data_IF_257414416675
#
_entry.id   IF_257414416675
#
_cell.length_a   1.000
_cell.length_b   1.000
_cell.length_c   1.000
_cell.angle_alpha   90.00
_cell.angle_beta   90.00
_cell.angle_gamma   90.00
#
_symmetry.space_group_name_H-M   'P 1'
#
loop_
_entity.id
_entity.type
_entity.pdbx_description
1 polymer ?
#
# COMPACT_ATOMS: atom_id res chain seq x y z
N UNK A 1 -21.86 52.06 49.12
CA UNK A 1 -21.01 50.29 48.67
C UNK A 1 -21.92 49.70 47.74
N UNK A 2 -20.98 49.59 46.86
CA UNK A 2 -21.52 48.86 45.34
C UNK A 2 -20.32 48.35 45.15
N UNK A 3 -20.70 46.44 45.72
CA UNK A 3 -20.08 45.34 45.56
C UNK A 3 -19.95 44.65 44.17
N UNK A 4 -18.03 44.83 44.15
CA UNK A 4 -17.32 44.75 42.87
C UNK A 4 -17.19 42.96 42.85
N UNK A 5 -18.79 42.32 42.48
CA UNK A 5 -18.21 40.92 42.67
C UNK A 5 -18.56 40.30 40.91
N UNK A 6 -18.55 41.44 40.19
CA UNK A 6 -18.82 40.49 38.51
C UNK A 6 -17.72 40.27 37.70
N UNK A 7 -16.24 40.27 37.88
CA UNK A 7 -15.26 40.15 37.45
C UNK A 7 -14.27 38.82 37.32
N UNK A 8 -14.93 37.53 38.82
CA UNK A 8 -14.17 36.73 39.02
C UNK A 8 -14.71 35.14 38.84
N UNK A 9 -15.97 35.48 37.74
CA UNK A 9 -16.58 34.46 37.42
C UNK A 9 -16.06 34.15 36.00
N UNK A 10 -15.48 34.86 35.22
CA UNK A 10 -15.52 33.93 34.09
C UNK A 10 -13.50 34.42 33.78
N UNK A 11 -12.93 34.15 34.85
CA UNK A 11 -11.87 33.45 34.41
C UNK A 11 -11.27 31.71 34.24
N UNK A 12 -12.08 30.89 34.98
CA UNK A 12 -12.60 29.42 34.60
C UNK A 12 -13.01 29.65 32.99
N UNK A 13 -13.88 30.26 32.76
CA UNK A 13 -14.50 30.45 31.36
C UNK A 13 -13.53 30.39 30.33
N UNK A 14 -12.72 31.49 30.30
CA UNK A 14 -11.53 32.05 29.78
C UNK A 14 -10.87 30.66 29.30
N UNK A 15 -10.40 30.41 30.23
CA UNK A 15 -8.90 28.67 30.62
C UNK A 15 -10.04 28.20 29.66
N UNK A 16 -11.33 27.54 29.87
CA UNK A 16 -11.71 26.85 29.28
C UNK A 16 -11.77 27.21 27.33
N UNK A 17 -11.66 28.08 26.89
CA UNK A 17 -11.88 28.88 25.77
C UNK A 17 -10.62 28.63 25.39
N UNK A 18 -9.67 28.66 25.94
CA UNK A 18 -8.12 28.95 25.69
C UNK A 18 -7.98 27.24 25.43
N UNK A 19 -8.08 26.57 26.15
CA UNK A 19 -8.13 24.93 26.05
C UNK A 19 -8.58 24.15 24.96
N UNK A 20 -10.11 25.13 24.47
CA UNK A 20 -10.73 24.44 23.69
C UNK A 20 -9.65 25.06 22.28
N UNK A 21 -9.51 26.53 22.04
CA UNK A 21 -8.71 27.11 21.09
C UNK A 21 -7.18 26.49 20.69
N UNK A 22 -6.28 25.78 21.88
CA UNK A 22 -5.29 25.38 21.86
C UNK A 22 -5.54 23.84 21.21
N UNK A 23 -6.93 22.64 21.23
CA UNK A 23 -6.64 21.60 20.69
C UNK A 23 -7.35 21.73 19.32
N UNK A 24 -8.34 22.51 19.43
CA UNK A 24 -8.45 22.69 17.82
C UNK A 24 -6.89 23.24 16.88
N UNK A 25 -6.21 24.17 17.43
CA UNK A 25 -5.56 24.35 16.45
C UNK A 25 -4.02 23.23 16.37
N UNK A 26 -3.90 22.75 17.49
CA UNK A 26 -3.45 21.35 17.43
C UNK A 26 -4.26 20.02 16.52
N UNK A 27 -5.23 20.11 16.54
CA UNK A 27 -6.00 18.89 15.68
C UNK A 27 -5.95 19.80 14.25
N UNK A 28 -6.26 20.99 13.86
CA UNK A 28 -5.94 21.45 12.26
C UNK A 28 -4.32 21.57 12.16
N UNK A 29 -3.04 21.97 13.04
CA UNK A 29 -1.76 21.42 12.96
C UNK A 29 -1.28 20.06 12.36
N UNK A 30 -2.06 18.94 13.16
CA UNK A 30 -1.93 17.75 12.64
C UNK A 30 -2.68 17.44 11.44
N UNK A 31 -3.97 17.74 11.33
CA UNK A 31 -4.40 17.74 9.92
C UNK A 31 -3.68 17.98 9.16
N UNK A 32 -2.79 19.24 8.71
CA UNK A 32 -1.88 19.63 7.73
C UNK A 32 -0.94 18.85 7.63
N UNK A 33 -0.45 18.08 8.72
CA UNK A 33 0.51 17.39 8.73
C UNK A 33 0.62 16.40 7.89
N UNK A 34 -0.29 15.87 8.46
CA UNK A 34 -0.55 14.29 7.92
C UNK A 34 -0.93 14.19 6.70
N UNK A 35 -1.60 15.29 6.26
CA UNK A 35 -2.42 15.40 4.58
C UNK A 35 -1.54 15.89 3.85
N UNK A 36 -0.48 16.55 4.54
CA UNK A 36 0.77 17.06 3.26
C UNK A 36 0.70 18.48 2.97
N UNK A 37 -0.10 19.35 3.78
CA UNK A 37 -0.89 20.55 3.20
C UNK A 37 -2.17 20.83 3.31
N UNK A 38 -2.86 19.30 3.56
CA UNK A 38 -4.21 19.47 2.83
C UNK A 38 -4.24 18.69 0.74
N UNK A 39 -2.83 18.32 0.80
CA UNK A 39 -3.04 18.49 -0.78
C UNK A 39 -2.59 16.60 -0.78
N UNK A 40 -3.05 15.82 0.16
CA UNK A 40 -2.88 14.46 -0.13
C UNK A 40 -4.68 13.68 1.14
N UNK A 41 -5.38 13.29 0.05
CA UNK A 41 -6.24 12.77 0.68
C UNK A 41 -6.50 11.55 0.76
N UNK A 42 -6.47 11.09 2.13
CA UNK A 42 -6.66 9.84 3.20
C UNK A 42 -7.97 9.32 2.97
N UNK A 43 -8.16 8.21 2.89
CA UNK A 43 -9.40 7.32 3.06
C UNK A 43 -9.10 5.41 3.14
N UNK A 44 -10.03 5.65 4.28
CA UNK A 44 -10.02 3.84 4.66
C UNK A 44 -10.43 3.16 3.72
N UNK A 45 -10.20 2.33 3.69
CA UNK A 45 -10.94 0.70 2.63
C UNK A 45 -11.08 -0.30 3.73
N UNK A 46 -12.01 -1.10 3.11
CA UNK A 46 -12.06 -2.43 3.64
C UNK A 46 -12.32 -3.49 2.34
N UNK A 47 -11.21 -4.27 1.52
CA UNK A 47 -10.95 -4.83 0.77
C UNK A 47 -11.25 -6.25 0.92
N UNK A 48 -12.30 -7.13 0.22
CA UNK A 48 -13.08 -8.42 0.40
C UNK A 48 -11.67 -8.73 0.04
N UNK A 49 -11.11 -10.02 0.40
CA UNK A 49 -10.40 -10.86 0.45
C UNK A 49 -11.48 -12.55 -0.23
N UNK A 50 -10.44 -13.50 0.30
CA UNK A 50 -11.17 -15.22 0.20
C UNK A 50 -11.95 -15.08 1.33
N UNK A 51 -12.90 -15.68 1.20
CA UNK A 51 -13.45 -16.55 2.40
C UNK A 51 -14.30 -16.25 3.14
N UNK A 52 -14.74 -14.49 3.09
CA UNK A 52 -15.56 -13.85 3.86
C UNK A 52 -14.26 -12.93 5.06
N UNK A 53 -12.68 -12.93 4.18
CA UNK A 53 -11.69 -12.37 5.10
C UNK A 53 -11.89 -10.73 4.59
N UNK A 54 -11.39 -9.60 5.38
CA UNK A 54 -11.46 -8.40 4.69
C UNK A 54 -9.93 -8.25 5.14
N UNK A 55 -9.39 -7.27 3.77
CA UNK A 55 -8.00 -6.78 4.71
C UNK A 55 -8.47 -5.11 4.61
N UNK A 56 -7.98 -4.66 5.39
CA UNK A 56 -8.30 -3.27 5.67
C UNK A 56 -6.98 -2.46 5.49
N UNK A 57 -7.22 -1.15 4.90
CA UNK A 57 -6.28 -0.12 4.19
C UNK A 57 -6.36 0.95 4.19
N UNK A 58 -5.42 1.58 4.10
CA UNK A 58 -5.41 3.49 4.08
C UNK A 58 -4.73 3.81 2.61
N UNK A 59 -5.92 4.22 2.08
CA UNK A 59 -5.16 4.93 0.17
C UNK A 59 -5.08 6.86 0.65
N UNK A 60 -3.49 6.94 0.24
CA UNK A 60 -3.30 8.30 0.56
C UNK A 60 -3.08 8.82 -1.38
N UNK A 61 -3.87 9.27 -1.82
CA UNK A 61 -4.09 10.19 -2.89
C UNK A 61 -3.29 11.59 -2.99
N UNK A 62 -2.39 11.67 -3.38
CA UNK A 62 -2.58 13.36 -4.30
C UNK A 62 -3.46 13.74 -4.76
N UNK A 63 -3.64 15.14 -4.27
CA UNK A 63 -4.20 16.17 -5.82
C UNK A 63 -4.16 16.16 -7.23
N UNK A 64 -2.66 15.90 -7.22
CA UNK A 64 -2.52 15.69 -8.92
C UNK A 64 -2.80 14.69 -9.54
N UNK A 65 -2.92 13.12 -8.46
CA UNK A 65 -3.43 11.86 -9.19
C UNK A 65 -5.18 12.61 -9.61
N UNK A 66 -5.18 12.43 -10.61
CA UNK A 66 -6.65 12.42 -11.55
C UNK A 66 -7.12 11.76 -12.80
N UNK A 67 -8.08 11.42 -12.88
CA UNK A 67 -8.47 10.75 -14.33
C UNK A 67 -8.17 11.21 -15.39
N UNK A 68 -7.80 12.72 -15.03
CA UNK A 68 -7.16 12.93 -16.85
C UNK A 68 -5.33 12.65 -16.66
N UNK A 69 -4.83 12.95 -15.70
CA UNK A 69 -3.53 12.54 -15.09
C UNK A 69 -3.15 11.51 -13.86
N UNK A 70 -3.15 10.44 -14.37
CA UNK A 70 -3.04 9.26 -13.59
C UNK A 70 -1.33 9.01 -12.86
N UNK A 71 -1.68 9.09 -11.73
CA UNK A 71 -0.71 8.35 -10.82
C UNK A 71 0.38 6.89 -10.81
N UNK A 72 0.89 6.66 -10.68
CA UNK A 72 2.18 5.53 -10.64
C UNK A 72 1.21 4.74 -8.72
N UNK A 73 0.93 4.07 -8.65
CA UNK A 73 0.26 3.21 -7.44
C UNK A 73 1.40 2.16 -6.86
N UNK A 74 1.61 2.40 -5.68
CA UNK A 74 2.25 1.62 -4.17
C UNK A 74 1.35 0.88 -3.63
N UNK A 75 1.56 -0.35 -3.22
CA UNK A 75 1.03 -1.00 -2.30
C UNK A 75 1.92 -1.54 -1.25
N UNK A 76 1.82 -0.75 0.05
CA UNK A 76 2.69 -1.15 0.79
C UNK A 76 2.41 -2.02 2.30
N UNK A 77 2.63 -3.49 2.95
CA UNK A 77 2.47 -3.80 3.30
C UNK A 77 4.01 -3.45 4.89
N UNK A 78 3.05 -3.70 6.38
CA UNK A 78 3.86 -3.44 7.33
C UNK A 78 4.60 -4.85 8.01
N UNK A 79 5.90 -5.33 8.64
CA UNK A 79 6.51 -6.16 9.21
C UNK A 79 5.83 -6.62 10.44
N UNK A 80 6.10 -7.76 10.84
CA UNK A 80 5.45 -8.62 12.22
C UNK A 80 4.80 -7.90 12.66
N UNK A 81 3.97 -8.34 13.56
CA UNK A 81 2.93 -7.69 14.98
C UNK A 81 2.96 -5.91 14.64
N UNK A 82 2.75 -5.42 13.34
CA UNK A 82 3.02 -3.94 12.78
C UNK A 82 1.73 -4.01 12.04
N UNK A 83 1.22 -2.91 11.98
CA UNK A 83 -0.29 -2.46 11.25
C UNK A 83 0.00 -1.31 10.41
N UNK A 84 -0.94 -0.68 9.49
CA UNK A 84 -0.71 0.20 8.37
C UNK A 84 -0.10 1.38 8.93
N UNK A 85 -0.79 1.83 10.18
CA UNK A 85 -0.02 3.51 10.87
C UNK A 85 1.66 3.45 11.13
N UNK A 86 1.76 2.51 11.13
CA UNK A 86 3.99 2.19 11.48
C UNK A 86 4.43 2.41 10.08
N UNK A 87 3.14 2.97 8.76
CA UNK A 87 3.71 3.00 7.20
C UNK A 87 3.10 4.36 7.21
N UNK A 88 2.47 4.87 7.86
CA UNK A 88 1.85 6.44 7.91
C UNK A 88 2.97 7.28 7.02
N UNK A 89 3.87 7.53 7.63
CA UNK A 89 4.88 8.91 7.23
C UNK A 89 5.90 8.30 6.14
N UNK A 90 6.11 6.69 5.48
CA UNK A 90 6.46 6.56 4.09
C UNK A 90 5.40 6.66 3.04
N UNK A 91 4.23 6.21 3.93
CA UNK A 91 3.56 6.34 2.36
C UNK A 91 2.99 7.98 2.16
N UNK A 92 3.11 8.96 3.55
CA UNK A 92 2.60 10.21 2.79
C UNK A 92 3.53 10.46 2.27
N UNK A 93 5.22 10.07 2.40
CA UNK A 93 5.96 10.81 1.50
C UNK A 93 6.65 10.28 0.25
N UNK A 94 5.75 8.63 -0.08
CA UNK A 94 5.78 9.11 -1.32
C UNK A 94 4.30 9.00 -1.65
N UNK A 95 3.34 10.13 -1.37
CA UNK A 95 2.56 10.79 -1.54
C UNK A 95 2.49 11.98 -2.25
N UNK A 96 3.76 12.51 -1.44
CA UNK A 96 4.14 14.03 -1.73
C UNK A 96 4.89 14.51 -2.94
N UNK A 97 5.53 13.24 -3.53
CA UNK A 97 6.00 12.59 -4.25
C UNK A 97 5.26 12.09 -5.80
N UNK A 98 4.11 12.07 -5.80
CA UNK A 98 3.02 12.38 -7.04
C UNK A 98 2.46 10.75 -6.95
N UNK A 99 2.72 9.55 -5.87
CA UNK A 99 2.64 8.78 -6.06
C UNK A 99 1.36 8.20 -5.16
N UNK A 100 0.27 7.56 -5.68
CA UNK A 100 -0.97 6.96 -4.95
C UNK A 100 -0.83 5.92 -4.44
N UNK A 101 -0.54 5.94 -2.69
CA UNK A 101 -0.08 4.73 -1.88
C UNK A 101 -1.20 4.08 -1.44
N UNK A 102 -1.28 3.02 -1.39
CA UNK A 102 -2.64 1.73 -0.17
C UNK A 102 -0.97 0.93 0.48
N UNK A 103 -1.54 1.23 1.67
CA UNK A 103 -0.94 0.52 2.99
C UNK A 103 -1.90 -0.48 3.62
N UNK A 104 -1.68 -1.65 3.52
CA UNK A 104 -2.52 -2.75 3.75
C UNK A 104 -2.06 -3.30 4.98
N UNK A 105 -2.98 -3.58 6.51
CA UNK A 105 -2.86 -4.14 7.52
C UNK A 105 -2.49 -5.98 7.43
N UNK A 106 -1.98 -6.67 7.41
CA UNK A 106 -1.75 -7.87 7.37
C UNK A 106 -2.98 -8.74 8.21
N UNK A 107 -3.32 -9.72 7.72
CA UNK A 107 -4.01 -10.62 8.16
C UNK A 107 -3.90 -10.82 9.76
N UNK A 108 -4.93 -10.98 10.35
CA UNK A 108 -4.42 -11.43 12.36
C UNK A 108 -3.75 -9.83 12.90
N UNK A 109 -3.96 -8.73 12.03
CA UNK A 109 -2.96 -7.29 12.83
C UNK A 109 -3.98 -6.45 12.18
N UNK A 110 -4.27 -5.50 13.21
CA UNK A 110 -4.71 -3.88 12.96
C UNK A 110 -6.42 -4.12 12.72
N UNK A 111 -6.62 -3.48 12.05
CA UNK A 111 -8.33 -3.76 11.45
C UNK A 111 -8.44 -4.99 10.61
N UNK A 112 -7.79 -5.63 10.00
CA UNK A 112 -8.17 -6.66 8.91
C UNK A 112 -8.38 -7.99 10.02
N UNK A 113 -9.08 -8.77 9.07
CA UNK A 113 -9.77 -9.83 9.60
C UNK A 113 -8.67 -11.03 10.13
N UNK A 114 -8.73 -12.30 10.36
CA UNK A 114 -7.89 -13.31 10.17
C UNK A 114 -7.58 -13.43 8.78
N UNK A 115 -6.84 -14.78 9.47
CA UNK A 115 -6.02 -15.02 7.71
C UNK A 115 -7.41 -16.26 7.18
N UNK A 116 -7.70 -16.22 6.18
CA UNK A 116 -8.39 -17.15 5.86
C UNK A 116 -8.25 -19.18 5.94
N UNK A 117 -8.79 -19.57 6.62
CA UNK A 117 -8.63 -21.17 6.64
C UNK A 117 -8.01 -21.63 4.96
N UNK A 118 -6.57 -22.32 5.52
CA UNK A 118 -6.03 -23.18 4.61
C UNK A 118 -5.50 -21.84 3.41
N UNK A 119 -5.60 -21.37 4.04
CA UNK A 119 -4.76 -20.00 2.58
C UNK A 119 -3.57 -19.58 3.22
N UNK A 120 -2.32 -19.36 2.52
CA UNK A 120 -1.32 -18.81 2.68
C UNK A 120 -1.32 -17.24 1.97
N UNK A 121 -2.31 -16.93 1.50
CA UNK A 121 -2.50 -15.80 0.65
C UNK A 121 -2.33 -14.57 1.81
N UNK A 122 -1.48 -13.84 1.36
CA UNK A 122 -1.13 -12.69 2.02
C UNK A 122 -1.97 -11.39 2.07
N UNK A 123 -2.32 -10.50 3.33
CA UNK A 123 -3.63 -9.20 3.28
C UNK A 123 -3.13 -8.59 1.62
N UNK A 124 -1.91 -8.46 1.48
CA UNK A 124 -1.64 -7.55 0.13
C UNK A 124 -1.96 -8.07 -1.19
N UNK A 125 -2.41 -9.60 -1.21
CA UNK A 125 -2.90 -9.93 -2.36
C UNK A 125 -4.42 -9.67 -2.71
N UNK A 126 -5.65 -9.51 -1.79
CA UNK A 126 -6.48 -8.98 -2.18
C UNK A 126 -5.95 -7.81 -2.62
N UNK A 127 -5.59 -6.51 -2.00
CA UNK A 127 -5.17 -5.10 -2.42
C UNK A 127 -4.59 -5.10 -3.59
N UNK A 128 -3.84 -5.89 -4.06
CA UNK A 128 -3.16 -5.85 -5.27
C UNK A 128 -4.20 -6.01 -6.31
N UNK A 129 -4.92 -7.26 -6.19
CA UNK A 129 -6.48 -7.30 -7.01
C UNK A 129 -7.36 -6.47 -7.24
N UNK A 130 -7.56 -5.57 -6.17
CA UNK A 130 -8.43 -4.63 -6.04
C UNK A 130 -7.95 -3.68 -6.67
N UNK A 131 -6.79 -2.96 -6.59
CA UNK A 131 -6.20 -1.98 -7.51
C UNK A 131 -6.15 -2.43 -8.78
N UNK A 132 -5.82 -3.54 -8.96
CA UNK A 132 -5.67 -3.92 -10.70
C UNK A 132 -6.87 -3.89 -11.18
N UNK A 133 -8.11 -4.46 -10.83
CA UNK A 133 -9.24 -4.40 -11.58
C UNK A 133 -10.18 -3.34 -11.22
N UNK A 134 -10.35 -2.52 -9.93
CA UNK A 134 -11.23 -1.83 -9.75
C UNK A 134 -11.67 -0.68 -10.64
N UNK A 135 -12.34 0.05 -11.17
CA UNK A 135 -12.66 1.10 -12.28
C UNK A 135 -13.03 2.27 -10.90
N UNK A 136 -12.80 1.92 -9.68
CA UNK A 136 -12.97 3.32 -8.95
C UNK A 136 -11.76 4.03 -8.53
N UNK A 137 -10.52 2.92 -9.14
CA UNK A 137 -9.60 4.15 -8.33
C UNK A 137 -8.79 4.69 -10.35
N UNK A 138 -10.26 5.55 -10.85
CA UNK A 138 -10.07 5.88 -12.50
C UNK A 138 -8.64 6.95 -12.29
N UNK A 139 -7.85 7.52 -11.43
CA UNK A 139 -6.67 8.62 -10.91
C UNK A 139 -5.38 7.57 -10.88
N UNK A 140 -5.42 6.29 -11.07
CA UNK A 140 -4.78 5.16 -10.90
C UNK A 140 -4.23 4.50 -12.33
N UNK A 141 -2.83 4.85 -12.78
CA UNK A 141 -1.96 4.38 -13.99
C UNK A 141 -1.82 2.73 -13.65
N UNK A 142 -2.68 1.90 -13.69
CA UNK A 142 -2.17 0.19 -13.49
C UNK A 142 -1.58 0.00 -14.25
N UNK A 143 -1.03 0.35 -15.27
CA UNK A 143 0.60 -0.12 -15.78
C UNK A 143 1.31 0.00 -15.03
N UNK A 144 1.18 0.75 -13.87
CA UNK A 144 2.77 1.07 -13.11
C UNK A 144 2.62 0.90 -11.59
N UNK A 145 2.30 -0.47 -11.04
CA UNK A 145 2.09 -0.86 -10.19
C UNK A 145 3.18 -0.93 -9.27
N UNK A 146 3.83 -0.90 -8.35
CA UNK A 146 4.66 -1.38 -7.17
C UNK A 146 4.08 -1.69 -6.02
N UNK A 147 4.78 -2.73 -5.33
CA UNK A 147 4.23 -3.14 -4.11
C UNK A 147 5.99 -2.90 -3.45
N UNK A 148 5.96 -2.94 -1.79
CA UNK A 148 6.74 -2.35 -1.18
C UNK A 148 6.45 -3.32 0.36
N UNK A 149 7.78 -3.49 1.13
CA UNK A 149 7.47 -4.67 2.53
C UNK A 149 8.52 -4.39 3.13
N UNK A 150 8.22 -4.08 4.58
CA UNK A 150 9.71 -4.05 5.49
C UNK A 150 9.17 -5.90 6.23
N UNK A 151 10.58 -5.84 6.67
CA UNK A 151 10.97 -7.55 7.35
C UNK A 151 9.92 -8.27 6.66
N UNK A 152 9.25 -8.73 7.90
CA UNK A 152 8.09 -10.09 6.84
C UNK A 152 7.18 -9.44 5.93
N UNK A 153 6.91 -8.15 5.94
CA UNK A 153 5.84 -7.56 4.74
C UNK A 153 7.15 -8.02 3.81
N UNK A 154 8.09 -7.81 4.00
CA UNK A 154 9.32 -7.61 2.78
C UNK A 154 9.25 -9.47 2.24
N UNK A 155 9.28 -10.17 3.12
CA UNK A 155 8.88 -11.69 2.74
C UNK A 155 7.35 -11.85 1.92
N UNK A 156 6.23 -11.22 2.13
CA UNK A 156 5.06 -10.99 1.76
C UNK A 156 5.10 -10.48 0.19
N UNK A 157 5.98 -9.44 -0.07
CA UNK A 157 5.64 -8.88 -1.56
C UNK A 157 6.80 -9.85 -2.43
N UNK A 158 8.06 -9.89 -1.77
CA UNK A 158 8.77 -11.38 -2.48
C UNK A 158 7.42 -12.31 -2.75
N UNK A 159 6.85 -13.05 -1.88
CA UNK A 159 6.10 -14.34 -2.24
C UNK A 159 5.20 -13.97 -3.71
N UNK A 160 4.52 -12.52 -3.47
CA UNK A 160 3.32 -12.32 -4.31
C UNK A 160 3.97 -11.87 -5.53
N UNK A 161 4.89 -11.33 -5.57
CA UNK A 161 5.86 -11.33 -7.04
C UNK A 161 6.36 -12.33 -7.56
N UNK A 162 6.66 -13.15 -6.97
CA UNK A 162 7.09 -14.15 -7.72
C UNK A 162 6.17 -15.33 -7.71
N UNK A 163 4.93 -15.24 -7.30
CA UNK A 163 3.33 -16.42 -7.78
C UNK A 163 3.03 -15.31 -9.06
N UNK A 164 3.11 -14.11 -8.93
CA UNK A 164 2.38 -13.45 -10.12
C UNK A 164 3.00 -13.45 -11.35
N UNK A 165 4.27 -13.29 -11.38
CA UNK A 165 5.53 -13.59 -12.05
C UNK A 165 5.43 -15.16 -12.66
N UNK A 166 5.38 -16.17 -11.74
CA UNK A 166 5.13 -17.84 -12.02
C UNK A 166 4.05 -17.47 -13.17
N UNK A 167 3.02 -17.11 -12.69
CA UNK A 167 1.31 -16.78 -13.61
C UNK A 167 2.01 -16.18 -15.16
N UNK A 168 2.06 -15.53 -15.19
CA UNK A 168 2.88 -14.50 -16.12
C UNK A 168 4.05 -15.44 -17.58
N UNK A 169 4.97 -16.36 -16.41
CA UNK A 169 6.12 -17.21 -17.20
C UNK A 169 5.06 -18.44 -17.53
N UNK A 170 4.20 -18.92 -16.95
CA UNK A 170 3.17 -20.03 -17.09
C UNK A 170 2.47 -20.02 -18.56
N UNK A 171 2.12 -18.64 -18.74
CA UNK A 171 1.31 -17.77 -19.94
C UNK A 171 2.03 -17.98 -21.09
N UNK A 172 3.06 -17.38 -21.02
CA UNK A 172 4.18 -17.07 -22.13
C UNK A 172 5.06 -18.54 -22.25
N UNK A 173 4.79 -19.66 -21.45
CA UNK A 173 5.40 -20.64 -22.28
C UNK A 173 4.46 -21.42 -22.50
N UNK A 174 3.37 -21.45 -22.03
CA UNK A 174 2.14 -22.05 -23.62
C UNK A 174 1.77 -21.48 -24.80
N UNK A 175 1.78 -20.09 -24.62
CA UNK A 175 1.80 -19.69 -26.48
C UNK A 175 3.15 -19.86 -26.83
N UNK A 176 4.23 -20.22 -26.04
CA UNK A 176 5.51 -20.99 -26.77
C UNK A 176 5.29 -22.33 -27.74
N UNK A 177 4.19 -22.96 -27.23
CA UNK A 177 4.22 -24.28 -27.71
C UNK A 177 3.86 -24.32 -28.55
N UNK A 178 4.09 -25.61 -29.54
CA UNK A 178 4.29 -25.95 -31.06
C UNK A 178 2.98 -25.80 -31.67
N UNK A 179 1.88 -26.12 -30.89
CA UNK A 179 0.31 -26.03 -31.33
C UNK A 179 -0.25 -24.86 -30.53
N UNK A 180 0.41 -24.49 -30.13
CA UNK A 180 -0.09 -22.48 -29.68
C UNK A 180 -0.60 -21.66 -31.26
N UNK A 181 -1.16 -20.79 -31.43
CA UNK A 181 -1.52 -19.76 -32.42
C UNK A 181 -0.33 -19.20 -33.17
N UNK A 182 0.61 -19.21 -32.12
CA UNK A 182 1.94 -17.93 -32.38
C UNK A 182 3.05 -19.15 -32.72
N UNK A 183 2.89 -20.75 -32.82
CA UNK A 183 4.18 -21.78 -33.02
C UNK A 183 4.87 -21.24 -32.08
N UNK A 184 6.24 -21.54 -32.25
CA UNK A 184 7.41 -21.24 -31.49
C UNK A 184 7.25 -19.49 -31.03
N UNK A 185 6.86 -18.70 -31.67
CA UNK A 185 7.05 -17.20 -31.25
C UNK A 185 5.80 -16.88 -30.73
N UNK A 186 6.27 -15.98 -29.44
CA UNK A 186 5.16 -15.64 -28.88
C UNK A 186 4.62 -14.04 -29.80
N UNK A 187 3.49 -14.28 -29.84
CA UNK A 187 2.96 -12.58 -30.66
C UNK A 187 2.52 -11.07 -29.31
N UNK A 188 2.33 -10.25 -29.81
CA UNK A 188 2.45 -9.26 -29.44
C UNK A 188 1.51 -9.26 -28.33
N UNK A 189 0.15 -9.80 -28.61
CA UNK A 189 -1.26 -10.12 -27.99
C UNK A 189 -0.89 -11.16 -26.68
N UNK A 190 -0.59 -12.35 -27.53
CA UNK A 190 0.53 -13.20 -26.41
C UNK A 190 0.58 -12.83 -25.15
N UNK A 191 1.74 -12.07 -25.44
CA UNK A 191 2.58 -10.86 -24.26
C UNK A 191 1.91 -10.66 -23.85
N UNK A 192 0.95 -9.64 -24.29
CA UNK A 192 0.03 -8.93 -23.45
C UNK A 192 -0.67 -9.15 -22.82
N UNK A 193 -1.38 -10.20 -22.82
CA UNK A 193 -2.55 -11.22 -21.98
C UNK A 193 -1.91 -11.89 -21.07
N UNK A 194 -0.37 -12.56 -21.09
CA UNK A 194 0.43 -13.08 -20.06
C UNK A 194 1.29 -11.45 -19.40
N UNK A 195 1.05 -10.42 -19.46
CA UNK A 195 1.70 -9.07 -19.08
C UNK A 195 0.53 -8.99 -17.85
N UNK A 196 -0.61 -9.09 -18.16
CA UNK A 196 -2.21 -8.65 -17.45
C UNK A 196 -2.31 -9.77 -16.33
N UNK A 197 -1.67 -10.63 -16.22
CA UNK A 197 -1.43 -11.77 -15.21
C UNK A 197 -0.56 -11.13 -14.15
N UNK A 198 0.24 -10.76 -14.67
CA UNK A 198 0.94 -9.66 -13.74
C UNK A 198 1.15 -8.24 -13.63
N UNK A 199 0.40 -8.03 -12.57
CA UNK A 199 0.09 -6.33 -12.55
C UNK A 199 1.64 -5.81 -11.94
N UNK A 200 2.28 -6.57 -11.21
CA UNK A 200 3.46 -5.83 -10.70
C UNK A 200 4.12 -5.44 -11.58
N UNK A 201 4.79 -4.19 -11.01
CA UNK A 201 5.96 -3.77 -12.33
C UNK A 201 7.27 -3.38 -11.02
N UNK A 202 7.65 -3.07 -9.90
CA UNK A 202 8.21 -2.79 -9.08
C UNK A 202 8.35 -3.49 -7.54
N UNK A 203 9.10 -3.87 -7.47
CA UNK A 203 8.89 -4.60 -6.08
C UNK A 203 10.58 -4.02 -5.51
N UNK A 204 10.17 -3.74 -4.33
CA UNK A 204 11.37 -3.13 -2.89
C UNK A 204 11.11 -3.84 -1.41
N UNK A 205 12.08 -4.28 -1.48
CA UNK A 205 12.34 -5.68 -0.29
C UNK A 205 13.37 -4.68 0.49
N UNK A 206 12.78 -4.25 2.06
CA UNK A 206 13.37 -4.06 2.87
C UNK A 206 13.35 -4.35 3.88
N UNK A 207 14.13 -5.08 5.18
CA UNK A 207 14.69 -5.99 6.00
C UNK A 207 16.08 -7.05 5.21
N UNK A 208 15.87 -8.13 5.99
CA UNK A 208 17.02 -9.46 6.67
C UNK A 208 17.12 -9.96 4.74
N UNK A 209 18.58 -9.66 4.86
CA UNK A 209 18.99 -10.66 3.33
C UNK A 209 19.29 -11.87 3.67
N UNK A 210 19.14 -12.22 5.01
CA UNK A 210 19.02 -14.36 4.72
C UNK A 210 18.01 -14.64 4.50
N UNK A 211 16.94 -13.81 3.66
CA UNK A 211 15.81 -14.10 3.15
C UNK A 211 15.66 -14.35 1.77
N UNK A 212 16.54 -13.38 1.23
CA UNK A 212 16.91 -13.10 -0.06
C UNK A 212 17.96 -14.15 -0.85
N UNK A 213 17.65 -15.07 -1.15
CA UNK A 213 18.29 -16.07 -2.04
C UNK A 213 18.10 -16.16 -4.09
N UNK A 214 19.09 -16.73 -4.63
CA UNK A 214 18.54 -16.87 -6.40
C UNK A 214 17.34 -17.30 -6.75
N UNK A 215 17.06 -18.72 -5.80
CA UNK A 215 16.73 -19.30 -5.82
C UNK A 215 14.96 -18.36 -5.53
N UNK A 216 14.43 -18.04 -4.56
CA UNK A 216 13.40 -17.24 -3.99
C UNK A 216 13.35 -15.75 -5.35
N UNK A 217 14.12 -15.07 -5.83
CA UNK A 217 14.01 -14.34 -6.74
C UNK A 217 13.46 -14.89 -8.30
N UNK A 218 14.05 -15.88 -8.47
CA UNK A 218 14.06 -16.69 -9.81
C UNK A 218 12.55 -16.26 -10.69
N UNK A 219 11.74 -16.08 -9.63
CA UNK A 219 10.23 -15.90 -10.57
C UNK A 219 9.75 -14.87 -10.72
N UNK A 220 10.39 -13.43 -9.86
CA UNK A 220 10.23 -12.07 -9.67
C UNK A 220 10.54 -11.67 -11.41
N UNK A 221 9.06 -11.25 -12.31
CA UNK A 221 9.50 -10.76 -13.21
C UNK A 221 9.48 -9.36 -13.72
N UNK A 222 9.32 -8.92 -11.77
CA UNK A 222 9.34 -6.58 -12.19
C UNK A 222 11.08 -5.95 -11.66
N UNK A 223 10.97 -5.19 -11.88
CA UNK A 223 12.05 -4.57 -11.03
C UNK A 223 12.29 -5.01 -9.68
N UNK A 224 12.89 -5.00 -9.24
CA UNK A 224 13.95 -5.58 -7.76
C UNK A 224 14.65 -4.61 -7.04
N UNK A 225 14.22 -3.42 -6.10
CA UNK A 225 14.85 -2.95 -5.60
C UNK A 225 15.15 -3.21 -4.18
N UNK A 226 15.98 -3.60 -3.29
CA UNK A 226 16.47 -4.31 -2.13
C UNK A 226 17.14 -3.13 -1.15
N UNK A 227 16.55 -3.11 0.08
CA UNK A 227 16.93 -1.77 1.21
C UNK A 227 17.58 -3.04 2.28
N UNK A 228 18.38 -2.46 2.95
CA UNK A 228 18.83 -3.21 4.58
C UNK A 228 19.85 -1.84 5.06
N UNK A 229 19.70 -2.22 6.10
CA UNK A 229 20.78 -1.30 7.06
C UNK A 229 22.20 -2.31 7.40
N UNK A 230 23.28 -0.95 6.93
CA UNK A 230 24.39 -2.02 6.56
C UNK A 230 25.03 -2.16 8.11
N UNK A 231 24.33 -2.19 9.41
CA UNK A 231 25.17 -2.48 10.30
C UNK A 231 23.76 -3.26 11.60
N UNK A 232 22.78 -3.65 10.47
CA UNK A 232 21.96 -4.85 11.43
C UNK A 232 22.37 -5.98 11.40
N UNK A 233 23.06 -6.35 12.75
CA UNK A 233 23.81 -7.17 13.78
C UNK A 233 22.57 -7.73 14.42
N UNK A 234 21.90 -8.62 14.20
CA UNK A 234 20.90 -9.39 15.08
C UNK A 234 21.04 -10.32 14.46
#
# INVERSE_FOLDING_TARGET
MHSATGLRRSRPVIHVLICLLLILAGAVGASLIQTGGGHIAVQGLKIPGKDGAVASADLFRPDTATATHKAPLIVVTPGFQRTKETQISYSLELARRGYVTLVVDPYNQGESTSQPPHSDDPSIQPAIDYVSRTNALNYVDKTKIGITGHSAGGSQVRHIAAEYGTKEAKALKKAKAPDSPGGTTVTKEEREKAEQLNPIRSVFISGWLQQLNAKKLKNIRSNIGIGYALYDEG
#
